data_IF_803802614071
#
_entry.id   IF_803802614071
#
_cell.length_a   1.000
_cell.length_b   1.000
_cell.length_c   1.000
_cell.angle_alpha   90.00
_cell.angle_beta   90.00
_cell.angle_gamma   90.00
#
_symmetry.space_group_name_H-M   'P 1'
#
loop_
_entity.id
_entity.type
_entity.pdbx_description
1 polymer ?
#
# COMPACT_ATOMS: atom_id res chain seq x y z
N UNK A 1 -6.70 17.48 3.05
CA UNK A 1 -5.95 16.20 2.52
C UNK A 1 -5.48 15.22 2.98
N UNK A 2 -5.68 13.75 2.74
CA UNK A 2 -4.81 12.87 3.17
C UNK A 2 -2.75 13.50 2.48
N UNK A 3 -2.33 13.35 3.86
CA UNK A 3 -0.97 13.68 3.39
C UNK A 3 -0.12 13.04 2.28
N UNK A 4 0.72 13.03 2.24
CA UNK A 4 1.93 12.45 1.11
C UNK A 4 1.82 11.31 1.08
N UNK A 5 1.45 10.44 0.25
CA UNK A 5 1.46 8.91 0.01
C UNK A 5 2.79 8.20 0.52
N UNK A 6 2.69 7.48 1.71
CA UNK A 6 3.83 6.66 1.66
C UNK A 6 4.25 5.49 1.11
N UNK A 7 5.85 5.40 1.27
CA UNK A 7 6.33 4.77 0.29
C UNK A 7 5.79 3.04 0.05
N UNK A 8 6.48 2.11 -0.61
CA UNK A 8 6.27 1.10 -0.63
C UNK A 8 6.84 0.34 0.78
N UNK A 9 7.57 1.09 1.69
CA UNK A 9 8.27 0.64 2.60
C UNK A 9 7.41 0.80 3.76
N UNK A 10 6.29 1.08 3.89
CA UNK A 10 5.31 1.73 4.93
C UNK A 10 5.96 2.85 5.24
N UNK A 11 6.77 3.82 4.92
CA UNK A 11 7.16 4.93 5.78
C UNK A 11 6.52 6.34 5.14
N UNK A 12 6.31 7.04 6.18
CA UNK A 12 5.57 8.13 5.80
C UNK A 12 6.24 8.91 4.21
N UNK A 13 6.74 8.79 3.96
CA UNK A 13 7.08 8.93 2.30
C UNK A 13 7.35 8.41 0.58
N UNK A 14 7.11 8.42 0.34
CA UNK A 14 6.77 8.25 -1.12
C UNK A 14 8.75 8.72 -1.46
N UNK A 15 9.55 9.00 -2.26
CA UNK A 15 10.58 9.59 -2.63
C UNK A 15 11.04 8.63 -3.93
N UNK A 16 12.09 9.23 -4.88
CA UNK A 16 12.90 8.68 -5.31
C UNK A 16 14.28 8.41 -4.67
N UNK A 17 14.81 9.16 -4.11
CA UNK A 17 16.22 8.95 -3.15
C UNK A 17 15.90 7.76 -2.35
N UNK A 18 14.69 7.21 -1.80
CA UNK A 18 14.29 6.27 -0.81
C UNK A 18 14.10 4.77 -1.75
N UNK A 19 14.04 4.52 -2.80
CA UNK A 19 14.00 3.73 -3.91
C UNK A 19 12.63 2.80 -3.24
N UNK A 20 11.45 3.61 -3.18
CA UNK A 20 9.92 3.66 -2.16
C UNK A 20 9.38 3.80 -3.11
N UNK A 21 9.46 4.21 -4.37
CA UNK A 21 8.70 5.08 -5.58
C UNK A 21 7.57 4.06 -6.36
N UNK A 22 6.45 4.06 -6.93
CA UNK A 22 5.71 3.18 -7.52
C UNK A 22 5.63 4.85 -8.76
N UNK A 23 6.28 4.38 -10.19
CA UNK A 23 6.46 5.24 -11.31
C UNK A 23 4.94 5.18 -11.92
N UNK A 24 4.66 6.15 -12.25
CA UNK A 24 3.48 5.87 -13.37
C UNK A 24 3.58 5.00 -15.09
N UNK A 25 5.03 5.41 -15.14
CA UNK A 25 5.98 4.72 -16.20
C UNK A 25 6.17 3.80 -16.18
N UNK A 26 6.59 3.01 -14.98
CA UNK A 26 6.76 1.51 -14.92
C UNK A 26 5.79 0.58 -15.32
N UNK A 27 5.65 -0.72 -15.92
CA UNK A 27 5.26 -1.63 -16.49
C UNK A 27 4.34 -2.08 -15.82
N UNK A 28 3.11 -2.66 -15.72
CA UNK A 28 1.95 -3.30 -15.02
C UNK A 28 2.81 -4.20 -14.13
N UNK A 29 3.67 -5.31 -14.72
CA UNK A 29 4.40 -6.32 -13.95
C UNK A 29 5.61 -5.95 -13.06
N UNK A 30 6.13 -4.63 -13.02
CA UNK A 30 6.66 -4.07 -12.18
C UNK A 30 6.32 -3.39 -11.03
N UNK A 31 4.84 -2.83 -11.60
CA UNK A 31 3.66 -2.15 -10.75
C UNK A 31 3.09 -3.08 -9.62
N UNK A 32 3.26 -4.07 -10.18
CA UNK A 32 1.95 -5.41 -9.77
C UNK A 32 3.09 -5.76 -8.50
N UNK A 33 4.93 -6.10 -8.90
CA UNK A 33 5.94 -6.34 -7.91
C UNK A 33 6.05 -5.55 -6.86
N UNK A 34 6.02 -4.29 -7.07
CA UNK A 34 6.13 -3.66 -6.09
C UNK A 34 4.86 -3.56 -5.09
N UNK A 35 3.65 -3.36 -5.36
CA UNK A 35 2.40 -3.32 -4.63
C UNK A 35 2.69 -4.88 -4.02
N UNK A 36 2.82 -6.12 -4.26
CA UNK A 36 3.40 -7.35 -3.68
C UNK A 36 4.05 -7.37 -2.44
N UNK A 37 5.32 -6.22 -2.79
CA UNK A 37 6.16 -6.54 -1.75
C UNK A 37 6.07 -5.05 -0.53
N UNK A 38 4.84 -4.52 -1.06
CA UNK A 38 4.61 -3.25 0.24
C UNK A 38 4.52 -3.83 1.52
N UNK A 39 4.97 -3.06 2.47
CA UNK A 39 5.33 -3.70 3.88
C UNK A 39 3.32 -3.18 4.54
N UNK A 40 3.11 -4.38 4.99
CA UNK A 40 1.32 -4.70 5.56
C UNK A 40 1.36 -4.40 6.89
N UNK A 41 2.32 -5.88 7.35
CA UNK A 41 2.52 -5.70 9.12
C UNK A 41 3.17 -6.79 9.34
N UNK A 42 4.22 -6.75 10.14
CA UNK A 42 5.22 -8.00 10.64
C UNK A 42 4.66 -8.70 11.11
N UNK A 43 3.54 -8.67 12.21
CA UNK A 43 2.96 -10.07 12.96
C UNK A 43 1.94 -10.33 12.55
N UNK A 44 1.48 -10.17 10.46
CA UNK A 44 0.32 -10.84 10.08
C UNK A 44 1.06 -11.52 9.46
N UNK A 45 1.68 -12.71 10.25
CA UNK A 45 2.44 -14.08 9.36
C UNK A 45 1.18 -15.13 8.26
N UNK A 46 0.13 -15.06 8.43
CA UNK A 46 -0.80 -16.22 8.15
C UNK A 46 -1.88 -15.20 8.11
N UNK A 47 -2.95 -15.47 7.14
CA UNK A 47 -3.78 -15.12 6.93
C UNK A 47 -5.33 -15.12 7.60
N UNK A 48 -5.01 -16.18 8.77
CA UNK A 48 -5.94 -16.16 9.50
C UNK A 48 -5.31 -15.28 10.77
N UNK A 49 -4.58 -14.75 10.84
CA UNK A 49 -4.33 -13.63 12.70
C UNK A 49 -4.83 -12.90 12.22
N UNK A 50 -5.10 -12.02 13.04
CA UNK A 50 -6.22 -10.70 13.34
C UNK A 50 -5.17 -9.67 12.85
N UNK A 51 -4.87 -9.21 11.76
CA UNK A 51 -4.08 -8.17 11.10
C UNK A 51 -4.18 -6.81 11.70
N UNK A 52 -3.43 -5.82 12.18
CA UNK A 52 -4.53 -4.94 12.30
C UNK A 52 -4.16 -3.66 10.91
N UNK A 53 -5.34 -3.66 10.98
CA UNK A 53 -5.65 -2.66 9.59
C UNK A 53 -5.00 -1.55 9.59
N UNK A 54 -4.87 -0.65 10.89
CA UNK A 54 -4.41 0.61 11.18
C UNK A 54 -3.04 0.79 10.61
N UNK A 55 -2.30 0.00 10.56
CA UNK A 55 -1.01 -0.07 10.38
C UNK A 55 -0.54 -0.41 8.69
N UNK A 56 -1.63 -0.61 7.89
CA UNK A 56 -1.52 -1.05 6.77
C UNK A 56 -1.15 0.11 5.81
N UNK A 57 -0.13 0.62 5.01
CA UNK A 57 0.22 1.05 4.25
C UNK A 57 -0.40 0.95 2.68
N UNK A 58 -1.08 -0.60 2.47
CA UNK A 58 -1.58 -0.70 1.15
C UNK A 58 -2.82 -0.08 1.47
N UNK A 59 -3.69 -0.01 2.67
CA UNK A 59 -4.93 1.07 2.42
C UNK A 59 -5.21 2.13 1.97
N UNK A 60 -3.92 2.79 2.86
CA UNK A 60 -4.28 4.04 2.21
C UNK A 60 -3.51 4.60 0.50
N UNK A 61 -3.22 3.38 -0.01
CA UNK A 61 -2.72 3.62 -1.76
C UNK A 61 -4.91 3.04 -1.90
N UNK A 62 -5.19 2.51 -1.54
CA UNK A 62 -6.78 1.78 -2.15
C UNK A 62 -7.45 3.18 -1.50
N UNK A 63 -7.27 3.35 -0.37
CA UNK A 63 -8.34 5.07 -0.33
C UNK A 63 -7.93 5.70 -1.39
N UNK A 64 -6.92 6.21 -2.09
CA UNK A 64 -6.10 7.27 -2.97
C UNK A 64 -6.51 7.00 -4.35
N UNK A 65 -6.50 5.53 -4.71
CA UNK A 65 -6.81 5.34 -5.96
C UNK A 65 -7.98 4.68 -6.29
N UNK A 66 -8.74 4.01 -5.58
CA UNK A 66 -10.51 2.97 -5.45
C UNK A 66 -11.20 3.79 -5.34
N UNK A 67 -11.57 4.15 -6.80
CA UNK A 67 -13.23 4.70 -6.57
C UNK A 67 -14.49 4.24 -6.29
N UNK A 68 -14.18 2.98 -6.14
CA UNK A 68 -14.93 2.10 -5.64
C UNK A 68 -15.29 1.72 -4.33
N UNK A 69 -15.89 2.48 -3.68
CA UNK A 69 -16.01 2.78 -1.42
C UNK A 69 -16.32 1.31 -1.56
N UNK A 70 -17.49 0.72 -1.90
CA UNK A 70 -18.07 -0.49 -1.84
C UNK A 70 -17.49 -1.63 -1.43
N UNK A 71 -16.54 -1.66 -2.53
CA UNK A 71 -15.46 -3.03 -2.37
C UNK A 71 -14.27 -2.91 -1.82
N UNK A 72 -13.88 -1.14 -1.01
CA UNK A 72 -13.05 -0.92 -0.19
C UNK A 72 -13.29 -1.47 0.89
N UNK A 73 -14.78 -0.84 1.27
CA UNK A 73 -15.62 -1.62 2.89
C UNK A 73 -15.34 -2.87 3.10
N UNK A 74 -15.17 -3.59 1.78
CA UNK A 74 -15.54 -5.00 2.49
C UNK A 74 -13.96 -5.45 2.56
N UNK A 75 -13.29 -5.00 2.11
CA UNK A 75 -11.44 -5.31 2.22
C UNK A 75 -11.12 -5.03 4.08
N UNK A 76 -11.73 -3.67 4.14
CA UNK A 76 -11.67 -3.47 5.66
C UNK A 76 -12.41 -4.30 6.47
#
# INVERSE_FOLDING_TARGET
GLGRLPGTDGKAKMSKSLYNSIYLSDSPDTIRKKIMSMYTDPNHVQINDPGQIEVKTVFTYLDAICSDTDQLLKLK
#
